data_IF_077264090288
#
_entry.id   IF_077264090288
#
_cell.length_a   1.000
_cell.length_b   1.000
_cell.length_c   1.000
_cell.angle_alpha   90.00
_cell.angle_beta   90.00
_cell.angle_gamma   90.00
#
_symmetry.space_group_name_H-M   'P 1'
#
loop_
_entity.id
_entity.type
_entity.pdbx_description
1 polymer ?
#
# COMPACT_ATOMS: atom_id res chain seq x y z
N UNK A 1 19.97 0.58 -8.97
CA UNK A 1 19.69 0.30 -7.44
C UNK A 1 18.44 -1.00 -6.94
N UNK A 2 19.08 -1.85 -6.39
CA UNK A 2 18.70 -3.30 -6.52
C UNK A 2 17.58 -3.25 -5.20
N UNK A 3 16.18 -3.10 -5.18
CA UNK A 3 15.54 -3.16 -4.27
C UNK A 3 15.25 -4.77 -3.92
N UNK A 4 16.07 -5.06 -2.66
CA UNK A 4 16.04 -6.61 -2.52
C UNK A 4 14.64 -6.88 -1.75
N UNK A 5 13.66 -8.24 -2.84
CA UNK A 5 12.87 -8.70 -2.01
C UNK A 5 12.96 -10.09 -1.56
N UNK A 6 12.76 -10.53 -0.44
CA UNK A 6 12.70 -11.92 0.13
C UNK A 6 11.74 -12.37 0.54
N UNK A 7 11.45 -13.62 0.35
CA UNK A 7 9.95 -14.35 0.59
C UNK A 7 10.97 -15.78 2.12
N UNK A 8 9.84 -16.10 2.99
CA UNK A 8 10.14 -16.94 3.98
C UNK A 8 9.15 -17.82 3.82
N UNK A 9 8.39 -17.53 2.68
CA UNK A 9 7.99 -18.76 2.52
C UNK A 9 6.84 -18.26 1.13
N UNK A 10 6.55 -19.87 0.61
CA UNK A 10 5.44 -19.55 -0.64
C UNK A 10 4.41 -18.86 -0.59
N UNK A 11 3.25 -18.56 0.27
CA UNK A 11 2.68 -17.71 0.85
C UNK A 11 2.85 -16.38 0.62
N UNK A 12 3.75 -15.92 0.93
CA UNK A 12 4.22 -14.47 0.88
C UNK A 12 4.66 -14.11 -0.68
N UNK A 13 4.99 -15.58 -1.67
CA UNK A 13 5.28 -14.63 -2.95
C UNK A 13 4.11 -15.16 -3.65
N UNK A 14 2.94 -16.25 -3.03
CA UNK A 14 1.78 -16.21 -3.52
C UNK A 14 1.05 -14.42 -3.42
N UNK A 15 1.33 -14.18 -2.21
CA UNK A 15 0.81 -12.55 -2.17
C UNK A 15 1.17 -11.76 -2.55
N UNK A 16 2.21 -11.70 -2.46
CA UNK A 16 2.98 -10.68 -2.89
C UNK A 16 2.58 -10.41 -4.71
N UNK A 17 2.85 -11.44 -5.98
CA UNK A 17 2.01 -11.37 -7.22
C UNK A 17 0.58 -11.57 -7.39
N UNK A 18 0.21 -11.53 -6.56
CA UNK A 18 -1.28 -11.82 -6.67
C UNK A 18 -2.10 -10.41 -7.69
N UNK A 19 -2.52 -10.51 -8.60
CA UNK A 19 -3.24 -9.98 -9.68
C UNK A 19 -4.60 -9.40 -9.03
N UNK A 20 -5.06 -10.17 -8.08
CA UNK A 20 -6.54 -10.18 -7.73
C UNK A 20 -6.48 -8.60 -6.66
N UNK A 21 -8.01 -7.92 -7.16
CA UNK A 21 -8.72 -6.81 -7.06
C UNK A 21 -8.40 -6.53 -5.17
N UNK A 22 -8.89 -8.25 -4.36
CA UNK A 22 -8.88 -7.80 -3.17
C UNK A 22 -7.79 -9.08 -2.59
N UNK A 23 -7.04 -9.20 -2.04
CA UNK A 23 -6.24 -9.66 -1.12
C UNK A 23 -6.41 -10.07 0.39
N UNK A 24 -6.20 -11.41 1.00
CA UNK A 24 -6.47 -11.62 2.09
C UNK A 24 -4.94 -12.46 2.31
N UNK A 25 -3.83 -11.83 3.11
CA UNK A 25 -2.86 -12.78 3.47
C UNK A 25 -3.13 -12.94 5.50
N UNK A 26 -4.14 -14.20 5.33
CA UNK A 26 -4.18 -14.55 6.78
C UNK A 26 -2.70 -15.63 7.51
N UNK A 27 -2.87 -15.75 8.91
CA UNK A 27 -1.56 -16.73 9.50
C UNK A 27 -1.77 -16.26 10.68
N UNK A 28 -0.85 -16.94 11.50
CA UNK A 28 -0.37 -16.99 13.05
C UNK A 28 0.35 -15.64 12.90
N UNK A 29 1.12 -15.10 14.47
CA UNK A 29 1.35 -14.22 14.72
C UNK A 29 3.22 -14.91 14.54
N UNK A 30 4.16 -13.31 13.54
CA UNK A 30 5.57 -13.79 13.10
C UNK A 30 5.31 -14.43 11.63
N UNK A 31 4.28 -14.59 11.30
CA UNK A 31 4.26 -15.42 9.68
C UNK A 31 4.68 -14.33 8.42
N UNK A 32 5.25 -13.34 9.48
CA UNK A 32 5.65 -11.91 8.20
C UNK A 32 4.70 -11.38 7.66
N UNK A 33 3.33 -11.34 7.75
CA UNK A 33 2.28 -10.63 6.92
C UNK A 33 2.90 -9.04 6.39
N UNK A 34 3.37 -8.20 7.87
CA UNK A 34 3.27 -7.00 7.84
C UNK A 34 4.38 -7.09 6.75
N UNK A 35 5.74 -7.62 6.83
CA UNK A 35 6.91 -7.39 6.04
C UNK A 35 6.47 -7.84 4.87
N UNK A 36 5.64 -8.63 4.34
CA UNK A 36 5.30 -8.78 2.32
C UNK A 36 4.59 -7.67 2.39
N UNK A 37 3.54 -7.31 3.08
CA UNK A 37 2.92 -5.92 2.40
C UNK A 37 3.27 -4.86 2.39
N UNK A 38 4.47 -4.15 3.37
CA UNK A 38 5.51 -3.20 3.25
C UNK A 38 6.33 -3.72 2.27
N UNK A 39 7.39 -4.96 1.49
CA UNK A 39 7.65 -5.37 0.56
C UNK A 39 6.98 -4.42 -0.37
N UNK A 40 5.78 -5.18 -1.11
CA UNK A 40 4.37 -4.81 -2.03
C UNK A 40 4.23 -3.36 -2.20
N UNK A 41 4.25 -2.84 -1.04
CA UNK A 41 3.68 -1.59 -1.40
C UNK A 41 5.29 -0.75 -1.46
N UNK A 42 5.99 -0.98 -1.03
CA UNK A 42 7.64 -0.01 -1.54
C UNK A 42 7.88 -0.50 -2.89
N UNK A 43 7.61 -1.49 -3.57
CA UNK A 43 7.47 -1.65 -4.76
C UNK A 43 6.64 -1.00 -5.95
N UNK A 44 5.05 -1.11 -5.43
CA UNK A 44 4.10 -0.07 -6.13
C UNK A 44 4.35 1.29 -6.07
N UNK A 45 4.91 1.73 -4.70
CA UNK A 45 5.02 3.51 -5.08
C UNK A 45 6.12 3.74 -5.15
N UNK A 46 7.45 2.86 -6.09
CA UNK A 46 8.29 2.88 -6.29
C UNK A 46 7.91 2.96 -7.95
N UNK A 47 7.58 2.53 -8.48
CA UNK A 47 7.36 1.65 -9.77
C UNK A 47 5.99 2.63 -10.35
N UNK A 48 5.47 2.99 -10.05
CA UNK A 48 3.86 3.95 -10.26
C UNK A 48 4.12 5.15 -9.80
N UNK A 49 4.45 6.18 -11.15
CA UNK A 49 4.62 7.22 -10.72
C UNK A 49 3.21 8.04 -10.16
N UNK A 50 3.45 8.88 -9.20
CA UNK A 50 2.29 9.44 -8.45
C UNK A 50 1.32 8.61 -7.67
N UNK A 51 1.95 7.51 -7.48
CA UNK A 51 0.65 6.57 -6.88
C UNK A 51 0.33 6.66 -5.72
N UNK A 52 -0.83 6.62 -5.22
CA UNK A 52 -1.39 6.59 -3.67
C UNK A 52 -2.17 5.65 -2.75
N UNK A 53 -1.36 5.94 -1.87
CA UNK A 53 -1.62 4.46 -1.06
C UNK A 53 -1.98 4.74 0.22
N UNK A 54 -3.11 4.02 0.69
CA UNK A 54 -3.62 3.88 2.15
C UNK A 54 -2.99 2.92 3.13
N UNK A 55 -2.42 3.39 3.85
CA UNK A 55 -1.67 1.96 4.76
C UNK A 55 -1.93 1.91 6.12
N UNK A 56 -3.13 1.07 6.46
CA UNK A 56 -3.67 1.45 7.83
C UNK A 56 -3.65 0.19 8.48
N UNK A 57 -3.71 1.19 9.96
CA UNK A 57 -4.05 -0.13 10.61
C UNK A 57 -5.26 0.37 12.40
N UNK A 58 -5.90 -0.39 12.91
CA UNK A 58 -6.97 0.41 13.51
C UNK A 58 -6.52 1.48 14.89
N UNK A 59 -5.51 1.24 15.50
CA UNK A 59 -4.75 1.83 16.28
C UNK A 59 -3.43 2.85 15.76
N UNK A 60 -3.63 4.01 15.82
CA UNK A 60 -2.34 5.08 15.59
C UNK A 60 -0.41 4.23 16.30
N UNK A 61 -1.37 3.66 17.58
CA UNK A 61 0.33 3.59 18.37
C UNK A 61 1.06 2.02 17.71
N UNK A 62 -0.08 1.20 17.37
CA UNK A 62 0.32 0.00 16.66
C UNK A 62 1.19 0.33 15.12
N UNK A 63 0.36 1.00 14.59
CA UNK A 63 0.63 1.41 13.26
C UNK A 63 2.17 2.08 13.00
N UNK A 64 2.13 3.00 14.14
CA UNK A 64 3.64 3.81 14.44
C UNK A 64 4.91 3.00 14.91
N UNK A 65 4.92 1.65 15.66
CA UNK A 65 5.87 1.17 16.21
C UNK A 65 5.82 -0.29 15.80
N UNK A 66 5.05 -0.64 14.75
CA UNK A 66 5.53 -1.97 14.02
C UNK A 66 5.47 -1.54 12.44
N UNK A 67 4.27 -1.28 11.65
CA UNK A 67 4.08 -1.19 10.31
C UNK A 67 4.58 -0.23 9.78
N UNK A 68 4.83 1.01 10.61
CA UNK A 68 5.61 2.46 9.85
C UNK A 68 7.56 1.83 10.46
N UNK A 69 7.73 1.31 11.11
CA UNK A 69 9.06 1.07 11.42
C UNK A 69 9.21 0.06 10.28
N UNK A 70 8.62 -0.87 10.62
CA UNK A 70 8.81 -2.61 9.12
C UNK A 70 8.83 -1.52 7.69
N UNK A 71 8.52 -0.72 7.28
CA UNK A 71 8.21 -0.23 6.07
C UNK A 71 9.44 0.84 5.97
N UNK A 72 9.57 1.67 6.60
CA UNK A 72 10.82 2.49 6.41
C UNK A 72 12.43 1.52 6.46
N UNK A 73 12.58 0.48 7.42
CA UNK A 73 13.75 -0.64 7.37
C UNK A 73 13.53 -1.11 5.92
N UNK A 74 12.71 -1.26 5.17
CA UNK A 74 12.55 -1.88 3.92
C UNK A 74 12.47 -0.57 2.55
N UNK A 75 12.10 -0.01 2.52
CA UNK A 75 12.24 1.47 2.04
C UNK A 75 13.67 1.73 2.02
N UNK A 76 14.18 1.96 0.67
CA UNK A 76 15.04 3.05 0.71
C UNK A 76 15.21 4.37 0.35
N UNK A 77 15.66 5.24 1.94
CA UNK A 77 15.79 6.06 1.74
C UNK A 77 15.84 7.32 0.65
N UNK A 78 16.67 6.84 -0.21
CA UNK A 78 16.96 7.69 -1.24
C UNK A 78 15.61 7.84 -2.49
N UNK A 79 14.82 6.85 -2.12
CA UNK A 79 13.21 7.06 -2.66
C UNK A 79 12.14 7.90 -2.00
N UNK A 80 12.70 8.09 -0.22
CA UNK A 80 11.48 9.12 -0.12
C UNK A 80 12.04 10.56 0.16
N UNK A 81 11.04 11.71 -0.59
CA UNK A 81 11.29 12.95 -0.68
C UNK A 81 10.89 13.51 0.61
N UNK A 82 9.64 13.38 1.21
CA UNK A 82 9.74 13.96 2.76
C UNK A 82 8.86 12.82 3.51
N UNK A 83 9.01 13.39 4.82
CA UNK A 83 7.93 12.42 5.50
C UNK A 83 7.41 13.21 6.96
N UNK A 84 6.11 13.29 6.76
CA UNK A 84 5.45 14.20 7.62
C UNK A 84 4.77 12.87 8.99
N UNK A 85 5.57 12.79 10.09
CA UNK A 85 4.60 12.57 11.17
C UNK A 85 3.25 12.80 11.68
N UNK A 86 3.22 13.81 12.03
CA UNK A 86 1.43 14.71 12.47
C UNK A 86 1.02 14.49 10.96
N UNK A 87 1.01 14.77 10.01
CA UNK A 87 0.18 14.49 8.92
C UNK A 87 0.20 12.77 8.24
N UNK A 88 1.01 12.16 8.95
CA UNK A 88 0.85 10.57 8.43
C UNK A 88 0.71 10.58 7.38
N UNK A 89 1.73 11.29 6.30
CA UNK A 89 2.00 11.67 4.74
C UNK A 89 3.74 11.35 4.35
N UNK A 90 3.79 10.15 3.47
CA UNK A 90 5.00 9.94 3.11
C UNK A 90 5.07 10.15 1.77
N UNK A 91 6.10 11.62 1.01
CA UNK A 91 5.96 11.64 -0.26
C UNK A 91 7.17 10.52 -1.12
N UNK A 92 7.57 10.43 -2.47
CA UNK A 92 8.23 9.48 -2.65
C UNK A 92 8.69 10.46 -3.95
N UNK A 93 10.14 10.73 -3.82
CA UNK A 93 10.86 11.68 -5.40
C UNK A 93 9.99 10.95 -6.61
N UNK A 94 9.34 10.13 -6.76
CA UNK A 94 8.43 9.66 -8.43
C UNK A 94 6.92 10.42 -7.97
N UNK A 95 6.97 11.45 -6.82
CA UNK A 95 5.35 11.94 -6.73
C UNK A 95 4.44 11.01 -5.75
N UNK A 96 4.47 9.52 -6.05
CA UNK A 96 3.95 9.27 -5.22
C UNK A 96 3.65 9.14 -3.78
N UNK A 97 2.84 8.34 -3.32
CA UNK A 97 2.12 8.83 -1.41
C UNK A 97 1.93 7.66 -0.84
N UNK A 98 2.40 7.55 0.38
CA UNK A 98 1.58 6.52 1.23
C UNK A 98 1.10 7.72 2.36
N UNK A 99 -0.19 7.42 2.98
CA UNK A 99 -1.33 7.94 4.02
C UNK A 99 -1.09 7.14 4.89
N UNK A 100 -0.71 7.00 5.85
CA UNK A 100 -0.61 6.67 7.32
C UNK A 100 -1.79 6.67 8.30
N UNK A 101 -2.98 5.83 7.98
CA UNK A 101 -4.04 5.93 8.47
C UNK A 101 -4.49 5.29 10.04
N UNK A 102 -5.33 5.65 10.67
CA UNK A 102 -5.50 4.75 11.92
C UNK A 102 -7.03 5.16 11.81
N UNK A 103 -7.83 3.67 12.23
CA UNK A 103 -9.15 3.53 11.86
C UNK A 103 -10.19 3.57 12.58
N UNK A 104 -9.56 4.11 14.26
CA UNK A 104 -10.71 3.97 14.98
C UNK A 104 -11.18 5.32 15.37
N UNK A 105 -10.92 6.14 14.40
CA UNK A 105 -11.16 7.57 14.17
C UNK A 105 -12.16 7.66 12.71
N UNK A 106 -11.95 6.71 11.91
CA UNK A 106 -12.34 6.76 10.64
C UNK A 106 -13.87 7.38 10.38
N UNK A 107 -14.60 8.48 9.98
CA UNK A 107 -15.58 8.70 9.40
C UNK A 107 -15.62 8.77 8.40
N UNK A 108 -17.04 9.00 7.89
CA UNK A 108 -17.62 9.14 6.17
C UNK A 108 -16.99 10.57 5.67
N UNK A 109 -16.92 11.22 6.64
CA UNK A 109 -16.42 12.44 6.11
C UNK A 109 -15.05 12.64 5.74
N UNK A 110 -14.24 12.43 6.69
CA UNK A 110 -12.53 12.04 6.37
C UNK A 110 -12.18 10.76 5.66
N UNK A 111 -12.94 9.23 5.22
CA UNK A 111 -12.86 9.10 4.31
C UNK A 111 -12.91 9.35 2.95
N UNK A 112 -14.08 10.28 2.86
CA UNK A 112 -14.55 11.05 1.39
C UNK A 112 -13.26 11.83 0.57
N UNK A 113 -12.29 12.33 2.00
CA UNK A 113 -11.23 13.10 0.82
C UNK A 113 -10.05 12.44 0.63
N UNK A 114 -10.21 10.94 0.92
CA UNK A 114 -8.92 10.13 -0.06
C UNK A 114 -9.69 9.25 -1.24
N UNK A 115 -8.71 9.92 -2.08
CA UNK A 115 -8.64 9.17 -3.63
C UNK A 115 -7.64 8.62 -4.02
N UNK A 116 -7.69 7.03 -3.68
CA UNK A 116 -5.89 6.42 -3.31
C UNK A 116 -6.17 4.89 -4.69
N UNK A 117 -5.36 4.15 -5.05
CA UNK A 117 -5.14 3.41 -5.99
C UNK A 117 -5.03 1.96 -5.08
N UNK A 118 -4.77 1.80 -4.13
CA UNK A 118 -4.69 0.85 -3.34
C UNK A 118 -4.93 1.24 -1.32
N UNK A 119 -5.54 0.06 -0.85
CA UNK A 119 -5.71 0.21 0.21
C UNK A 119 -5.14 -1.04 1.26
N UNK A 120 -4.46 -0.75 1.90
CA UNK A 120 -3.57 -2.21 2.86
C UNK A 120 -4.34 -1.80 4.34
N UNK A 121 -4.35 -2.93 5.24
CA UNK A 121 -4.86 -2.96 6.15
C UNK A 121 -4.20 -4.35 6.52
N UNK A 122 -3.19 -3.65 7.77
CA UNK A 122 -2.34 -4.75 8.70
C UNK A 122 -3.50 -4.77 9.84
N UNK A 123 -3.36 -6.00 10.02
CA UNK A 123 -4.66 -6.59 10.72
C UNK A 123 -5.73 -6.37 11.21
N UNK A 124 -6.68 -6.35 9.63
CA UNK A 124 -7.80 -6.30 9.32
C UNK A 124 -8.70 -6.83 10.66
N UNK A 125 -8.27 -7.80 10.86
CA UNK A 125 -9.60 -8.59 12.07
C UNK A 125 -9.65 -7.32 13.32
N UNK A 126 -9.08 -6.42 13.31
CA UNK A 126 -9.04 -5.71 14.33
C UNK A 126 -10.50 -4.30 13.98
N UNK A 127 -10.38 -3.97 12.30
CA UNK A 127 -11.25 -3.13 12.01
C UNK A 127 -12.37 -3.35 11.80
N UNK A 128 -13.70 -2.64 12.23
CA UNK A 128 -14.99 -2.90 11.87
C UNK A 128 -15.41 -3.52 10.27
N UNK A 129 -16.04 -3.45 9.97
CA UNK A 129 -16.60 -3.80 8.75
C UNK A 129 -17.21 -2.55 8.08
N UNK A 130 -18.25 -1.96 8.46
CA UNK A 130 -18.38 -0.83 7.84
C UNK A 130 -17.15 0.62 7.47
N UNK A 131 -16.62 0.41 8.49
CA UNK A 131 -14.99 1.06 8.19
C UNK A 131 -14.27 0.92 7.06
N UNK A 132 -14.14 -1.10 6.56
CA UNK A 132 -13.81 -1.10 5.86
C UNK A 132 -14.22 -0.93 4.56
N UNK A 133 -15.26 -1.24 4.19
CA UNK A 133 -16.24 -1.01 3.48
C UNK A 133 -16.18 0.19 2.79
N UNK A 134 -15.98 1.34 3.92
CA UNK A 134 -16.00 3.01 3.32
C UNK A 134 -14.52 3.01 2.88
N UNK A 135 -13.55 2.35 3.09
CA UNK A 135 -11.86 2.83 2.88
C UNK A 135 -11.68 2.23 1.44
N UNK A 136 -12.79 0.80 1.21
CA UNK A 136 -12.47 -0.03 -0.68
C UNK A 136 -13.12 0.97 -1.20
N UNK A 137 -14.59 1.62 -0.65
CA UNK A 137 -14.79 2.45 -1.55
C UNK A 137 -14.30 3.76 -2.06
N UNK A 138 -12.78 4.29 -1.57
CA UNK A 138 -11.85 5.09 -1.92
C UNK A 138 -10.92 4.80 -2.93
N UNK A 139 -10.93 3.26 -3.06
CA UNK A 139 -9.70 2.90 -3.73
C UNK A 139 -10.00 2.88 -5.42
N UNK A 140 -9.59 3.19 -6.26
CA UNK A 140 -9.57 3.15 -7.68
C UNK A 140 -9.74 4.47 -8.17
N UNK A 141 -10.16 5.73 -6.96
CA UNK A 141 -10.53 7.24 -7.09
C UNK A 141 -9.30 7.83 -7.79
N UNK A 142 -8.18 7.76 -7.21
CA UNK A 142 -6.72 8.18 -7.93
C UNK A 142 -6.86 7.58 -9.23
N UNK A 143 -6.84 8.54 -10.69
CA UNK A 143 -6.53 7.52 -11.73
C UNK A 143 -5.12 8.45 -12.64
N UNK A 144 -4.61 9.48 -11.51
CA UNK A 144 -3.50 9.66 -12.07
C UNK A 144 -1.82 8.94 -12.07
N UNK A 145 -2.13 7.76 -11.63
CA UNK A 145 -0.52 7.75 -11.48
C UNK A 145 -0.12 7.16 -12.92
N UNK A 146 0.58 6.91 -12.95
CA UNK A 146 1.43 6.88 -14.17
C UNK A 146 2.04 5.17 -14.33
N UNK A 147 1.77 4.36 -15.72
CA UNK A 147 2.46 3.02 -15.43
C UNK A 147 3.58 3.08 -16.21
N UNK A 148 4.87 2.71 -15.94
CA UNK A 148 5.89 2.91 -16.65
C UNK A 148 5.93 2.46 -18.30
N UNK A 149 6.43 2.81 -19.19
CA UNK A 149 6.45 2.73 -20.34
C UNK A 149 6.44 1.31 -20.74
N UNK A 150 7.76 0.47 -20.07
CA UNK A 150 8.01 -0.92 -20.53
C UNK A 150 7.24 -2.06 -19.52
N UNK A 151 6.10 -1.97 -18.77
CA UNK A 151 4.53 -2.41 -18.28
C UNK A 151 3.83 -2.12 -19.42
N UNK A 152 3.40 -1.02 -19.92
CA UNK A 152 2.99 -0.73 -21.30
C UNK A 152 3.13 -1.50 -22.51
N UNK A 153 4.43 -1.36 -22.54
CA UNK A 153 5.07 -2.67 -23.69
C UNK A 153 4.38 -3.82 -23.44
N UNK A 154 4.68 -4.83 -22.19
CA UNK A 154 4.80 -5.80 -21.88
C UNK A 154 3.12 -6.13 -22.13
N UNK A 155 2.44 -5.40 -21.11
CA UNK A 155 0.97 -5.73 -20.86
C UNK A 155 -0.22 -4.52 -21.71
N UNK A 156 -0.45 -4.35 -23.23
CA UNK A 156 -0.77 -3.20 -23.77
C UNK A 156 -2.21 -2.76 -23.32
N UNK A 157 -3.09 -4.29 -22.99
CA UNK A 157 -4.38 -4.07 -22.30
C UNK A 157 -4.72 -3.60 -21.15
N UNK A 158 -3.46 -2.99 -20.25
CA UNK A 158 -3.24 -2.18 -19.03
C UNK A 158 -3.67 -1.10 -19.08
N UNK A 159 -4.86 -1.21 -17.92
CA UNK A 159 -5.94 0.62 -18.33
C UNK A 159 -4.58 1.21 -17.77
N UNK A 160 -4.48 2.60 -18.99
CA UNK A 160 -3.48 3.20 -18.47
C UNK A 160 -4.11 4.38 -17.59
N UNK A 161 -5.06 4.16 -16.77
CA UNK A 161 -5.97 5.06 -16.02
C UNK A 161 -6.17 4.38 -14.83
N UNK A 162 -6.07 3.18 -14.51
CA UNK A 162 -6.67 2.27 -13.55
C UNK A 162 -5.21 1.58 -12.89
N UNK A 163 -4.25 1.99 -11.84
CA UNK A 163 -3.41 1.27 -11.21
C UNK A 163 -4.29 0.96 -10.09
N UNK A 164 -4.70 -0.06 -10.08
CA UNK A 164 -5.28 -1.26 -8.93
C UNK A 164 -4.56 -2.05 -8.62
N UNK A 165 -3.45 -2.08 -7.00
CA UNK A 165 -2.94 -2.91 -6.49
C UNK A 165 -2.49 -4.31 -7.13
N UNK A 166 -2.13 -3.88 -8.72
CA UNK A 166 -1.89 -4.99 -9.46
C UNK A 166 -0.04 -5.48 -9.24
N UNK A 167 0.00 -6.38 -9.66
CA UNK A 167 1.36 -6.98 -9.24
C UNK A 167 2.27 -6.62 -10.68
N UNK A 168 3.26 -6.50 -9.97
CA UNK A 168 4.31 -6.18 -10.67
C UNK A 168 5.02 -7.35 -11.35
N UNK A 169 4.72 -7.53 -12.50
CA UNK A 169 5.81 -8.90 -13.53
C UNK A 169 7.40 -8.72 -13.44
#
# INVERSE_FOLDING_TARGET
>A
MDLRIDFRNPEQEIFFWSRKRNNRFGGGFGNGKTYVACQRAVVMLTTFSGYRMAFCRQVYKNLRATTMQTFFKICPKEFILTHDENFGLTVFINGSRIYWLHLDQMDEATAKGFEINSLVIDQAEEVEESIFLLMDARVGRWDKAIVPQPLLDQFPEWPRHKVYGQPLV
#
